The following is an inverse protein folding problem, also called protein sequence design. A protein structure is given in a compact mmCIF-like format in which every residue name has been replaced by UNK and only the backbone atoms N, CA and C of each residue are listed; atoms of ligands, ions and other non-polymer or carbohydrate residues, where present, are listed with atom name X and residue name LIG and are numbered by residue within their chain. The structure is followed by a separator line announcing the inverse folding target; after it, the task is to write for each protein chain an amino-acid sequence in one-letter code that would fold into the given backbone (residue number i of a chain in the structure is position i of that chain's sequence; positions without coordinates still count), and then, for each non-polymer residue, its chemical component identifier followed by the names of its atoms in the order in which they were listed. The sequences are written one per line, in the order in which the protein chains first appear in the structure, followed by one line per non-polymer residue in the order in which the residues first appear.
data_IF_017362788051
#
_entry.id   IF_017362788051
#
_cell.length_a   1.000
_cell.length_b   1.000
_cell.length_c   1.000
_cell.angle_alpha   90.00
_cell.angle_beta   90.00
_cell.angle_gamma   90.00
#
_symmetry.space_group_name_H-M   'P 1'
#
loop_
_entity.id
_entity.type
_entity.pdbx_description
1 polymer ?
#
# COMPACT_ATOMS: atom_id res chain seq x y z
N UNK A 1 -17.05 4.84 18.70
CA UNK A 1 -18.76 5.17 18.30
C UNK A 1 -18.90 3.92 17.18
N UNK A 2 -19.73 3.17 17.75
CA UNK A 2 -20.49 2.11 16.46
C UNK A 2 -21.23 2.70 15.81
N UNK A 3 -21.52 1.90 14.85
CA UNK A 3 -23.26 2.68 14.42
C UNK A 3 -24.28 0.89 14.42
N UNK A 4 -23.34 -0.44 14.92
CA UNK A 4 -24.01 -1.50 15.02
C UNK A 4 -25.13 -1.23 15.81
N UNK A 5 -26.24 -1.64 15.88
CA UNK A 5 -27.92 -2.24 16.42
C UNK A 5 -27.34 -3.27 17.33
N UNK A 6 -26.49 -4.11 17.53
CA UNK A 6 -26.13 -4.66 19.03
C UNK A 6 -24.73 -4.69 19.08
N UNK A 7 -24.58 -4.58 20.25
CA UNK A 7 -23.42 -4.77 21.35
C UNK A 7 -22.54 -6.39 21.23
N UNK A 8 -22.18 -6.55 20.31
CA UNK A 8 -20.70 -7.79 20.61
C UNK A 8 -19.57 -7.11 20.99
N UNK A 9 -19.04 -8.29 21.76
CA UNK A 9 -17.86 -8.30 22.63
C UNK A 9 -16.75 -6.96 21.67
N UNK A 10 -16.52 -7.14 20.20
CA UNK A 10 -16.30 -6.29 19.57
C UNK A 10 -16.55 -4.91 19.36
N UNK A 11 -18.02 -4.50 19.27
CA UNK A 11 -18.40 -3.25 19.28
C UNK A 11 -18.60 -2.37 20.22
N UNK A 12 -18.05 -0.84 20.01
CA UNK A 12 -17.95 0.15 21.16
C UNK A 12 -16.99 0.69 21.36
N UNK A 13 -15.89 -0.32 21.46
CA UNK A 13 -14.16 -0.06 21.71
C UNK A 13 -13.27 0.61 20.79
N UNK A 14 -14.02 1.08 19.05
CA UNK A 14 -13.77 2.02 18.19
C UNK A 14 -13.32 1.05 16.89
N UNK A 15 -12.53 -0.38 17.73
CA UNK A 15 -12.16 -1.33 17.02
C UNK A 15 -13.01 -1.09 14.97
N UNK A 16 -14.27 -1.23 14.96
CA UNK A 16 -15.13 -0.97 13.56
C UNK A 16 -14.53 -0.02 13.06
N UNK A 17 -14.51 1.43 13.65
CA UNK A 17 -14.02 2.13 12.45
C UNK A 17 -12.07 2.06 12.30
N UNK A 18 -11.86 1.81 13.36
CA UNK A 18 -10.26 1.81 13.42
C UNK A 18 -9.84 0.49 12.27
N UNK A 19 -10.87 -0.63 11.71
CA UNK A 19 -10.91 -1.54 11.05
C UNK A 19 -11.20 -0.61 9.03
N UNK A 20 -11.90 0.28 9.47
CA UNK A 20 -12.54 1.00 7.90
C UNK A 20 -11.49 1.71 7.65
N UNK A 21 -10.90 2.48 8.70
CA UNK A 21 -9.82 3.24 8.74
C UNK A 21 -8.49 2.70 7.97
N UNK A 22 -8.13 1.91 8.72
CA UNK A 22 -6.69 1.39 8.22
C UNK A 22 -6.77 0.66 6.37
N UNK A 23 -8.02 0.28 6.60
CA UNK A 23 -8.23 -0.41 4.89
C UNK A 23 -8.48 0.96 4.12
N UNK A 24 -8.79 1.97 4.31
CA UNK A 24 -8.83 3.15 3.37
C UNK A 24 -6.94 3.51 3.29
N UNK A 25 -6.37 3.97 4.49
CA UNK A 25 -5.50 4.24 4.43
C UNK A 25 -4.08 3.19 3.45
N UNK A 26 -4.63 1.80 3.77
CA UNK A 26 -3.88 0.95 3.16
C UNK A 26 -3.72 1.06 1.52
N UNK A 27 -4.63 1.86 1.07
CA UNK A 27 -4.36 2.57 -0.16
C UNK A 27 -4.22 3.88 -1.03
N UNK A 28 -4.03 4.78 0.36
CA UNK A 28 -3.51 5.69 0.36
C UNK A 28 -4.95 6.73 0.24
N UNK A 29 -5.76 6.42 0.82
CA UNK A 29 -7.16 7.34 0.96
C UNK A 29 -6.93 7.75 2.19
N UNK A 30 -8.08 8.17 2.56
CA UNK A 30 -8.80 8.94 3.24
C UNK A 30 -9.88 9.04 3.74
N UNK A 31 -10.51 9.15 5.21
CA UNK A 31 -12.20 9.06 5.72
C UNK A 31 -12.25 10.23 7.07
N UNK A 32 -13.16 10.98 6.28
CA UNK A 32 -13.69 11.98 7.29
C UNK A 32 -15.23 11.34 7.69
N UNK A 33 -15.31 11.74 9.05
CA UNK A 33 -16.51 11.29 9.86
C UNK A 33 -17.50 13.01 10.09
N UNK A 34 -18.89 13.31 9.82
CA UNK A 34 -19.14 14.30 10.85
C UNK A 34 -20.36 13.62 11.11
N UNK A 35 -21.18 13.54 12.41
CA UNK A 35 -21.86 13.38 12.81
C UNK A 35 -22.67 14.67 13.94
N UNK A 36 -23.87 14.83 13.32
CA UNK A 36 -24.53 15.71 14.37
C UNK A 36 -26.19 14.87 14.83
N UNK A 37 -25.98 14.74 16.19
CA UNK A 37 -27.62 14.39 16.80
C UNK A 37 -28.72 14.97 15.67
N UNK A 38 -29.39 13.90 15.77
CA UNK A 38 -31.05 14.13 15.16
C UNK A 38 -30.87 14.85 13.93
N UNK A 39 -29.35 14.54 13.10
CA UNK A 39 -29.65 15.36 11.85
C UNK A 39 -29.06 14.13 11.15
N UNK A 40 -28.38 13.64 11.75
CA UNK A 40 -27.84 12.21 10.87
C UNK A 40 -26.14 12.24 10.77
N UNK A 41 -25.51 11.47 10.70
CA UNK A 41 -23.96 11.30 10.02
C UNK A 41 -23.71 10.91 8.38
N UNK A 42 -22.65 11.73 8.15
CA UNK A 42 -21.63 12.26 7.18
C UNK A 42 -20.72 11.52 6.95
N UNK A 43 -19.96 10.39 6.42
CA UNK A 43 -18.53 9.71 5.72
C UNK A 43 -18.23 10.79 4.75
N UNK A 44 -16.84 10.91 4.55
CA UNK A 44 -16.34 11.49 3.36
C UNK A 44 -14.96 10.67 3.24
N UNK A 45 -14.98 9.98 1.88
CA UNK A 45 -13.88 8.65 1.84
C UNK A 45 -13.48 9.50 0.49
N UNK A 46 -12.02 10.22 0.84
CA UNK A 46 -10.98 10.22 -0.33
C UNK A 46 -10.54 8.95 -1.03
N UNK A 47 -10.41 9.06 -2.08
CA UNK A 47 -9.06 7.79 -2.86
C UNK A 47 -8.31 8.69 -3.93
N UNK A 48 -6.97 8.07 -3.82
CA UNK A 48 -6.14 9.05 -5.08
C UNK A 48 -6.63 7.89 -6.09
N UNK A 49 -7.07 8.85 -7.37
CA UNK A 49 -7.11 7.94 -8.89
C UNK A 49 -6.32 7.15 -9.13
N UNK A 50 -5.15 7.70 -8.68
CA UNK A 50 -3.94 6.60 -8.76
C UNK A 50 -3.53 6.36 -7.64
N UNK A 51 -3.47 4.62 -7.34
CA UNK A 51 -2.56 4.04 -6.13
C UNK A 51 -1.07 4.64 -6.42
N UNK A 52 -0.10 4.63 -5.60
CA UNK A 52 1.25 4.73 -6.03
C UNK A 52 1.78 3.82 -6.29
N UNK A 53 2.32 4.01 -7.51
CA UNK A 53 2.77 3.30 -8.38
C UNK A 53 4.11 3.35 -8.70
N UNK A 54 5.19 2.39 -7.77
CA UNK A 54 6.69 2.77 -8.17
C UNK A 54 7.31 1.74 -9.47
N UNK A 55 7.42 2.27 -10.44
CA UNK A 55 8.40 1.38 -11.28
C UNK A 55 9.43 0.46 -10.41
N UNK A 56 9.62 -0.77 -10.57
CA UNK A 56 10.54 -1.52 -9.95
C UNK A 56 11.20 -2.59 -11.13
N UNK A 57 12.61 -2.84 -10.70
CA UNK A 57 12.89 -3.89 -11.55
C UNK A 57 13.00 -5.47 -10.77
N UNK A 58 12.38 -6.06 -11.48
CA UNK A 58 11.97 -7.61 -11.66
C UNK A 58 13.39 -8.13 -11.41
N UNK A 59 13.87 -8.91 -10.29
CA UNK A 59 15.34 -9.65 -10.58
C UNK A 59 15.03 -11.24 -10.05
N UNK A 60 15.22 -12.24 -10.58
CA UNK A 60 15.75 -13.55 -10.04
C UNK A 60 16.95 -14.36 -9.34
N UNK A 61 16.41 -14.82 -8.31
CA UNK A 61 18.06 -15.15 -7.65
C UNK A 61 17.48 -16.53 -7.14
N UNK A 62 18.04 -17.59 -6.99
CA UNK A 62 17.58 -18.82 -7.22
C UNK A 62 16.22 -19.46 -6.76
N UNK A 63 15.37 -19.01 -7.97
CA UNK A 63 14.10 -19.11 -8.37
C UNK A 63 13.06 -18.02 -7.42
N UNK A 64 13.62 -17.47 -6.46
CA UNK A 64 13.02 -16.12 -5.89
C UNK A 64 13.15 -15.05 -6.74
N UNK A 65 11.94 -14.13 -6.24
CA UNK A 65 12.16 -12.99 -6.88
C UNK A 65 12.22 -11.57 -6.03
N UNK A 66 12.79 -10.63 -6.57
CA UNK A 66 13.00 -9.61 -6.14
C UNK A 66 12.50 -8.41 -6.87
N UNK A 67 11.92 -7.26 -6.48
CA UNK A 67 11.64 -6.11 -6.90
C UNK A 67 12.42 -5.23 -6.40
N UNK A 68 13.52 -4.63 -7.20
CA UNK A 68 14.41 -3.32 -6.48
C UNK A 68 13.48 -1.84 -7.23
N UNK A 69 13.71 -0.84 -6.36
CA UNK A 69 13.26 0.31 -6.97
C UNK A 69 14.09 1.02 -8.20
N UNK A 70 13.19 0.81 -9.76
CA UNK A 70 14.03 1.05 -10.85
C UNK A 70 15.01 2.50 -10.82
N UNK A 71 14.50 3.28 -9.92
CA UNK A 71 15.80 4.75 -9.73
C UNK A 71 16.83 4.12 -8.97
N UNK A 72 17.23 3.09 -8.35
CA UNK A 72 17.81 2.56 -7.25
C UNK A 72 19.30 2.10 -8.50
N UNK A 73 19.07 1.67 -9.37
CA UNK A 73 19.41 1.38 -10.05
C UNK A 73 20.58 1.83 -11.82
N UNK A 74 21.72 1.84 -11.09
CA UNK A 74 22.75 2.90 -11.87
C UNK A 74 22.82 2.50 -13.37
N UNK A 75 23.20 0.64 -13.48
CA UNK A 75 23.57 0.17 -14.65
C UNK A 75 22.90 -1.09 -15.05
N UNK A 76 22.99 -2.00 -15.82
CA UNK A 76 22.79 -3.19 -16.18
C UNK A 76 23.47 -3.88 -17.04
N UNK A 77 25.11 -4.34 -16.63
CA UNK A 77 25.86 -5.11 -17.40
C UNK A 77 25.41 -6.48 -17.71
N UNK A 78 25.61 -6.58 -18.99
CA UNK A 78 25.21 -7.65 -19.29
C UNK A 78 26.39 -8.44 -20.12
N UNK A 79 26.81 -9.84 -19.04
CA UNK A 79 28.31 -10.69 -19.27
C UNK A 79 27.96 -11.62 -20.00
N UNK A 80 28.66 -11.21 -21.12
CA UNK A 80 28.52 -12.05 -22.53
C UNK A 80 29.69 -13.32 -22.00
N UNK A 81 29.03 -14.37 -21.72
CA UNK A 81 30.20 -15.97 -21.34
C UNK A 81 31.44 -16.33 -22.40
N UNK A 82 31.09 -15.88 -23.77
CA UNK A 82 31.97 -15.78 -24.40
C UNK A 82 33.38 -14.69 -24.48
N UNK A 83 33.17 -13.25 -23.97
CA UNK A 83 34.02 -12.38 -23.78
C UNK A 83 34.59 -12.38 -22.37
N UNK A 84 35.19 -13.55 -21.88
CA UNK A 84 35.49 -12.96 -19.97
C UNK A 84 36.67 -13.22 -20.59
N UNK A 85 37.81 -12.16 -21.56
CA UNK A 85 39.06 -12.18 -20.87
C UNK A 85 39.68 -10.60 -21.10
N UNK A 86 38.66 -10.00 -20.37
CA UNK A 86 39.12 -8.23 -20.21
C UNK A 86 37.93 -7.40 -19.59
N UNK A 87 37.64 -7.36 -18.12
CA UNK A 87 37.09 -6.38 -17.01
C UNK A 87 38.17 -6.53 -16.30
N UNK A 88 38.63 -5.78 -16.08
CA UNK A 88 39.70 -5.02 -15.04
C UNK A 88 39.64 -3.67 -15.01
N UNK A 89 38.64 -3.06 -14.59
CA UNK A 89 39.04 -1.50 -13.99
C UNK A 89 38.25 -1.39 -12.35
#
# INVERSE_FOLDING_TARGET
FSTAAAVTSVSGRGVGMDVVRNNIEKIGGIIEFHSTEGIGSRFVIKIPLTLAIVSALIVECEGERFALPQNSVVELVRINRAATKGLEN
#
